data_IF_495902486066
#
_entry.id   IF_495902486066
#
_cell.length_a   1.000
_cell.length_b   1.000
_cell.length_c   1.000
_cell.angle_alpha   90.00
_cell.angle_beta   90.00
_cell.angle_gamma   90.00
#
_symmetry.space_group_name_H-M   'P 1'
#
loop_
_entity.id
_entity.type
_entity.pdbx_description
1 polymer ?
#
# COMPACT_ATOMS: atom_id res chain seq x y z
N UNK A 1 18.70 7.48 22.04
CA UNK A 1 18.67 5.96 21.85
C UNK A 1 17.81 5.59 20.17
N UNK A 2 19.13 5.67 19.79
CA UNK A 2 18.98 5.25 17.91
C UNK A 2 18.11 4.07 17.80
N UNK A 3 16.99 3.32 17.60
CA UNK A 3 16.90 2.19 17.55
C UNK A 3 17.14 2.02 15.84
N UNK A 4 17.89 0.61 15.52
CA UNK A 4 18.65 0.77 14.23
C UNK A 4 17.43 -0.33 13.87
N UNK A 5 16.63 1.06 12.75
CA UNK A 5 15.59 -0.09 11.75
C UNK A 5 16.64 -1.09 10.97
N UNK A 6 16.21 -2.48 11.73
CA UNK A 6 16.50 -3.96 11.09
C UNK A 6 15.86 -3.90 9.92
N UNK A 7 16.57 -4.18 8.66
CA UNK A 7 15.71 -4.17 7.56
C UNK A 7 14.84 -5.54 7.67
N UNK A 8 15.46 -6.86 8.43
CA UNK A 8 15.06 -7.88 8.57
C UNK A 8 13.10 -8.11 9.22
N UNK A 9 12.96 -6.95 9.73
CA UNK A 9 11.66 -6.76 9.73
C UNK A 9 10.41 -6.29 8.96
N UNK A 10 11.08 -6.12 7.88
CA UNK A 10 10.30 -5.72 6.32
C UNK A 10 10.56 -7.03 5.76
N UNK A 11 9.20 -7.65 5.64
CA UNK A 11 9.08 -8.92 4.50
C UNK A 11 8.04 -9.21 3.14
N UNK A 12 7.55 -7.90 3.10
CA UNK A 12 7.18 -7.57 1.60
C UNK A 12 6.60 -6.33 1.34
N UNK A 13 6.59 -6.47 -0.04
CA UNK A 13 5.73 -5.63 -1.07
C UNK A 13 5.06 -5.95 -2.02
N UNK A 14 3.70 -6.10 -1.62
CA UNK A 14 3.33 -7.11 -3.06
C UNK A 14 1.95 -6.00 -3.65
N UNK A 15 2.36 -6.14 -4.92
CA UNK A 15 1.62 -5.29 -6.39
C UNK A 15 0.36 -6.77 -6.66
N UNK A 16 -0.92 -6.35 -5.97
CA UNK A 16 -1.71 -7.34 -6.09
C UNK A 16 -2.87 -6.92 -7.35
N UNK A 17 -2.98 -8.06 -8.12
CA UNK A 17 -4.18 -7.69 -8.50
C UNK A 17 -5.26 -8.78 -7.87
N UNK A 18 -6.56 -8.35 -8.07
CA UNK A 18 -8.36 -8.92 -7.54
C UNK A 18 -8.57 -8.62 -8.12
N UNK A 19 -10.49 -9.25 -8.06
CA UNK A 19 -11.34 -9.29 -8.92
C UNK A 19 -12.30 -9.34 -8.02
N UNK A 20 -13.38 -7.63 -8.18
CA UNK A 20 -14.28 -7.15 -7.74
C UNK A 20 -15.40 -7.70 -8.53
N UNK A 21 -16.30 -8.09 -7.49
CA UNK A 21 -17.51 -8.57 -7.91
C UNK A 21 -18.40 -7.46 -7.84
N UNK A 22 -19.44 -6.41 -8.89
CA UNK A 22 -20.03 -5.52 -8.73
C UNK A 22 -21.39 -5.91 -9.63
N UNK A 23 -22.08 -6.25 -9.00
CA UNK A 23 -23.69 -6.77 -9.39
C UNK A 23 -23.44 -7.71 -10.59
N UNK A 24 -22.44 -8.62 -10.25
CA UNK A 24 -22.57 -9.97 -10.96
C UNK A 24 -21.09 -9.51 -12.29
N UNK A 25 -20.74 -8.37 -12.41
CA UNK A 25 -19.60 -7.91 -12.95
C UNK A 25 -18.43 -7.86 -12.51
N UNK A 26 -17.68 -8.88 -13.25
CA UNK A 26 -15.88 -8.96 -11.87
C UNK A 26 -15.06 -8.17 -13.15
N UNK A 27 -14.68 -7.31 -12.13
CA UNK A 27 -13.69 -5.85 -12.15
C UNK A 27 -12.36 -6.14 -11.69
N UNK A 28 -10.72 -5.36 -12.61
CA UNK A 28 -9.60 -5.75 -11.88
C UNK A 28 -9.64 -4.72 -10.71
N UNK A 29 -9.18 -4.94 -9.82
CA UNK A 29 -8.87 -3.87 -8.69
C UNK A 29 -7.44 -4.48 -8.27
N UNK A 30 -6.71 -3.29 -8.49
CA UNK A 30 -5.11 -2.90 -8.14
C UNK A 30 -5.09 -2.42 -6.68
N UNK A 31 -3.91 -2.53 -6.22
CA UNK A 31 -3.44 -2.34 -4.75
C UNK A 31 -2.00 -2.97 -4.76
N UNK A 32 -1.62 -1.91 -3.79
CA UNK A 32 -0.14 -2.74 -3.09
C UNK A 32 0.02 -2.55 -1.54
N UNK A 33 0.72 -3.75 -1.02
CA UNK A 33 0.24 -3.89 0.19
C UNK A 33 1.92 -3.65 0.73
N UNK A 34 1.93 -3.16 1.81
CA UNK A 34 3.36 -3.35 2.49
C UNK A 34 3.32 -4.02 3.55
N UNK A 35 4.31 -5.25 4.21
CA UNK A 35 3.75 -5.90 5.07
C UNK A 35 5.36 -6.12 6.04
N UNK A 36 5.38 -5.54 7.02
CA UNK A 36 6.60 -5.55 8.39
C UNK A 36 5.82 -6.46 9.35
N UNK A 37 7.10 -6.86 9.92
CA UNK A 37 6.89 -6.70 11.27
C UNK A 37 6.31 -6.11 12.45
N UNK A 38 5.64 -5.96 13.69
CA UNK A 38 5.11 -5.09 14.39
C UNK A 38 7.01 -4.79 15.20
N UNK A 39 6.89 -3.80 15.26
CA UNK A 39 8.05 -3.05 15.79
C UNK A 39 9.07 -2.80 14.79
N UNK A 40 8.67 -2.96 14.11
CA UNK A 40 9.57 -2.53 12.45
C UNK A 40 9.60 -1.28 12.84
N UNK A 41 8.40 -0.34 13.02
CA UNK A 41 7.68 1.16 12.81
C UNK A 41 7.12 1.35 11.56
N UNK A 42 6.70 1.06 10.64
CA UNK A 42 6.75 1.18 9.14
C UNK A 42 5.82 2.44 9.30
N UNK A 43 4.47 2.65 10.12
CA UNK A 43 3.88 3.77 10.82
C UNK A 43 4.95 4.97 10.89
N UNK A 44 5.54 5.04 10.97
CA UNK A 44 7.18 6.17 11.31
C UNK A 44 7.20 6.86 9.63
N UNK A 45 7.10 5.62 8.88
CA UNK A 45 6.94 5.97 7.35
C UNK A 45 5.88 6.53 6.77
N UNK A 46 4.16 6.78 7.47
CA UNK A 46 3.89 6.27 6.54
C UNK A 46 3.40 7.80 5.93
N UNK A 47 3.60 9.06 6.77
CA UNK A 47 3.53 10.37 6.14
C UNK A 47 4.55 10.24 5.49
N UNK A 48 5.87 10.02 4.83
CA UNK A 48 6.60 10.42 4.22
C UNK A 48 6.90 9.59 2.85
N UNK A 49 5.78 8.52 3.18
CA UNK A 49 5.43 7.80 1.87
C UNK A 49 4.01 9.03 0.54
N UNK A 50 4.89 9.51 -0.05
CA UNK A 50 4.31 10.37 -1.08
C UNK A 50 3.01 9.62 -1.75
N UNK A 51 1.88 9.97 -2.26
CA UNK A 51 1.11 9.22 -3.62
C UNK A 51 0.47 10.67 -4.13
N UNK A 52 0.33 9.64 -5.46
CA UNK A 52 -0.52 10.42 -6.34
C UNK A 52 -1.69 10.83 -6.46
N UNK A 53 -2.35 11.53 -7.34
CA UNK A 53 -3.71 12.02 -7.18
C UNK A 53 -4.66 11.18 -7.18
N UNK A 54 -6.03 10.64 -6.54
CA UNK A 54 -6.22 10.13 -6.28
C UNK A 54 -5.67 8.79 -5.81
N UNK A 55 -4.94 8.60 -5.24
CA UNK A 55 -4.10 7.15 -4.48
C UNK A 55 -4.16 7.60 -3.28
N UNK A 56 -4.61 6.77 -2.01
CA UNK A 56 -4.42 6.96 -0.65
C UNK A 56 -3.74 5.64 -0.39
N UNK A 57 -2.82 5.56 0.90
CA UNK A 57 -2.65 5.56 1.61
C UNK A 57 -3.52 5.21 2.86
N UNK A 58 -3.37 3.32 3.25
CA UNK A 58 -3.96 3.26 4.85
C UNK A 58 -3.31 2.86 5.72
N UNK A 59 -3.31 2.90 6.44
CA UNK A 59 -2.34 1.88 7.86
C UNK A 59 -2.90 1.22 8.85
N UNK A 60 -2.67 -0.14 9.47
CA UNK A 60 -3.23 -0.87 10.12
C UNK A 60 -2.30 -1.67 10.88
N UNK A 61 -2.94 -2.64 11.91
CA UNK A 61 -1.79 -3.37 12.38
C UNK A 61 -2.68 -4.43 13.27
N UNK A 62 -2.64 -5.67 12.94
CA UNK A 62 -3.10 -6.76 12.86
C UNK A 62 -2.21 -8.07 13.27
N UNK A 63 -2.52 -9.26 14.11
CA UNK A 63 -1.60 -10.65 14.21
C UNK A 63 -0.31 -10.37 14.31
N UNK A 64 0.56 -8.88 14.74
CA UNK A 64 1.83 -8.65 14.90
C UNK A 64 2.47 -8.34 13.62
N UNK A 65 1.52 -7.78 12.66
CA UNK A 65 1.91 -7.48 11.47
C UNK A 65 1.95 -5.63 10.89
N UNK A 66 2.42 -4.64 11.22
CA UNK A 66 2.38 -3.61 10.48
C UNK A 66 1.97 -3.91 9.07
N UNK A 67 0.67 -2.98 9.26
CA UNK A 67 0.27 -2.91 7.29
C UNK A 67 0.25 -1.53 6.61
N UNK A 68 0.80 -1.49 5.16
CA UNK A 68 0.48 -0.23 4.55
C UNK A 68 -0.37 -0.74 3.32
N UNK A 69 -1.55 0.03 3.31
CA UNK A 69 -2.06 -0.33 1.91
C UNK A 69 -2.28 0.79 1.17
N UNK A 70 -1.66 0.29 -0.10
CA UNK A 70 -1.52 1.70 -0.84
C UNK A 70 -2.71 1.56 -2.37
N UNK A 71 -3.69 2.20 -2.67
CA UNK A 71 -4.80 2.11 -3.22
C UNK A 71 -5.38 3.69 -3.91
N UNK A 72 -6.34 3.00 -5.03
CA UNK A 72 -7.21 4.09 -5.49
C UNK A 72 -8.41 4.71 -4.53
N UNK A 73 -8.57 5.89 -4.41
CA UNK A 73 -9.26 6.73 -4.19
C UNK A 73 -10.91 6.44 -4.39
N UNK A 74 -12.05 5.66 -3.35
CA UNK A 74 -13.13 5.25 -3.70
C UNK A 74 -13.99 6.05 -3.43
N UNK A 75 -15.12 6.65 -4.15
CA UNK A 75 -15.70 7.80 -3.27
C UNK A 75 -17.63 6.58 -2.53
N UNK A 76 -16.83 4.92 -2.85
CA UNK A 76 -17.88 3.97 -2.43
C UNK A 76 -19.17 4.24 -3.22
N UNK A 77 -19.47 5.31 -4.05
CA UNK A 77 -20.54 4.67 -5.08
C UNK A 77 -19.50 4.57 -6.58
N UNK A 78 -18.47 5.08 -6.51
CA UNK A 78 -17.52 4.59 -8.00
C UNK A 78 -16.17 4.04 -7.42
N UNK A 79 -15.63 3.04 -8.34
CA UNK A 79 -14.00 2.69 -7.90
C UNK A 79 -13.64 1.53 -7.41
N UNK A 80 -14.69 0.31 -7.53
CA UNK A 80 -14.76 -0.86 -7.64
C UNK A 80 -13.63 -1.72 -8.80
N UNK A 81 -13.23 -0.67 -9.75
CA UNK A 81 -12.56 -1.23 -10.76
C UNK A 81 -11.34 0.10 -10.83
N UNK A 82 -10.21 -0.48 -10.68
CA UNK A 82 -8.88 0.23 -11.16
C UNK A 82 -8.08 0.53 -12.79
N UNK A 83 -8.71 1.64 -13.19
CA UNK A 83 -8.34 2.02 -14.66
C UNK A 83 -7.00 1.93 -14.59
N UNK A 84 -6.56 2.18 -16.07
CA UNK A 84 -5.12 1.81 -16.82
C UNK A 84 -4.34 2.66 -15.43
N UNK A 85 -4.46 4.51 -15.67
CA UNK A 85 -4.23 5.06 -15.15
C UNK A 85 -3.84 5.08 -13.39
N UNK A 86 -4.64 4.83 -12.88
CA UNK A 86 -4.73 4.41 -11.36
C UNK A 86 -4.02 3.15 -11.39
N UNK A 87 -3.29 2.08 -12.28
CA UNK A 87 -2.57 1.15 -11.94
C UNK A 87 -1.23 1.61 -11.86
N UNK A 88 -0.78 2.33 -12.92
CA UNK A 88 0.85 3.31 -13.05
C UNK A 88 0.28 3.41 -11.71
N UNK A 89 -0.40 5.13 -11.32
CA UNK A 89 0.14 5.60 -10.47
C UNK A 89 0.58 4.92 -8.97
N UNK A 90 -0.45 3.77 -8.63
CA UNK A 90 -0.33 3.23 -7.53
C UNK A 90 0.53 2.26 -7.50
N UNK A 91 1.50 1.91 -8.68
CA UNK A 91 2.45 1.10 -9.18
C UNK A 91 3.71 1.52 -8.74
N UNK A 92 3.66 2.98 -9.33
CA UNK A 92 4.99 3.55 -9.02
C UNK A 92 4.75 4.20 -7.94
N UNK A 93 3.90 4.71 -6.87
CA UNK A 93 3.66 4.85 -5.46
C UNK A 93 4.47 3.97 -4.68
N UNK A 94 3.91 2.42 -4.66
CA UNK A 94 4.42 1.77 -4.19
C UNK A 94 5.62 1.41 -4.05
N UNK A 95 6.46 1.38 -5.54
CA UNK A 95 7.80 1.19 -5.20
C UNK A 95 8.43 2.72 -4.66
N UNK A 96 8.11 3.87 -5.60
CA UNK A 96 8.70 5.12 -4.34
C UNK A 96 8.50 5.14 -2.60
N UNK A 97 7.54 3.97 -1.95
CA UNK A 97 7.32 3.93 -0.73
C UNK A 97 8.39 2.83 -0.17
N UNK A 98 8.54 1.71 -1.15
CA UNK A 98 9.71 0.83 -0.85
C UNK A 98 11.19 1.92 -0.51
N UNK A 99 11.38 2.65 -1.96
CA UNK A 99 12.51 3.14 -1.57
C UNK A 99 12.70 3.77 -0.70
N UNK A 100 11.88 5.16 0.24
CA UNK A 100 11.55 5.67 1.05
C UNK A 100 11.66 4.83 2.37
N UNK A 101 10.56 3.97 2.15
CA UNK A 101 11.51 2.48 3.57
C UNK A 101 12.95 2.31 3.64
N UNK A 102 13.35 2.02 2.90
CA UNK A 102 14.63 1.71 3.19
C UNK A 102 16.11 2.63 2.75
N UNK A 103 15.51 3.71 2.17
CA UNK A 103 16.85 4.38 2.02
C UNK A 103 17.02 5.39 3.55
N UNK A 104 16.12 4.75 4.84
CA UNK A 104 16.58 5.36 6.38
C UNK A 104 16.53 4.39 7.33
#
# INVERSE_FOLDING_TARGET
MSLKISLKSFWECMHRFTLNNVQGKQYPYFYVVLVAKEGFGLGSHFNSISTSHNVIKEQSRQDGVEIIVIRQYTTKTSGYHTNNQAIYNIMSDGIKAIRTIISK
#
